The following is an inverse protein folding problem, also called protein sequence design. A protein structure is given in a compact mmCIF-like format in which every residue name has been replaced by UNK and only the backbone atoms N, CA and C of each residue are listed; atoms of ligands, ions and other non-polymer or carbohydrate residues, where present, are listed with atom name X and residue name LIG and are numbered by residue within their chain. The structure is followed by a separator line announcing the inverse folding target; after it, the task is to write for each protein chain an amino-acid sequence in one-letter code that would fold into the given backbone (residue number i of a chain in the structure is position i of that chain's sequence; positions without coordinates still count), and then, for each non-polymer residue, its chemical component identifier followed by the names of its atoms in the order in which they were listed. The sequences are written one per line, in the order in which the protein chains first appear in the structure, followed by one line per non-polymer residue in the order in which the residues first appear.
data_IF_507737058866
#
_entry.id   IF_507737058866
#
_cell.length_a   1.000
_cell.length_b   1.000
_cell.length_c   1.000
_cell.angle_alpha   90.00
_cell.angle_beta   90.00
_cell.angle_gamma   90.00
#
_symmetry.space_group_name_H-M   'P 1'
#
loop_
_entity.id
_entity.type
_entity.pdbx_description
1 polymer ?
#
# COMPACT_ATOMS: atom_id res chain seq x y z
N UNK A 1 -55.09 0.66 11.73
CA UNK A 1 -53.68 0.64 12.72
C UNK A 1 -52.97 -0.15 12.26
N UNK A 2 -52.05 -0.58 11.68
CA UNK A 2 -50.54 0.45 12.52
C UNK A 2 -49.84 0.41 11.36
N UNK A 3 -49.29 1.54 11.06
CA UNK A 3 -48.15 1.69 9.94
C UNK A 3 -46.84 1.89 10.60
N UNK A 4 -45.80 0.84 10.90
CA UNK A 4 -44.51 0.74 11.38
C UNK A 4 -44.03 -0.79 10.21
N UNK A 5 -42.86 -0.51 9.66
CA UNK A 5 -41.79 0.30 9.87
C UNK A 5 -41.35 0.05 8.52
N UNK A 6 -40.74 0.86 7.22
CA UNK A 6 -39.82 0.52 6.04
C UNK A 6 -38.85 0.90 6.85
N UNK A 7 -37.76 0.25 6.10
CA UNK A 7 -36.13 0.46 6.26
C UNK A 7 -35.10 -0.47 6.80
N UNK A 8 -34.82 -1.79 6.56
CA UNK A 8 -33.42 -1.58 6.70
C UNK A 8 -32.83 -2.74 5.19
N UNK A 9 -32.51 -1.91 3.79
CA UNK A 9 -32.37 -2.55 3.15
C UNK A 9 -30.72 -1.96 2.87
N UNK A 10 -29.57 -2.74 2.56
CA UNK A 10 -28.41 -2.15 2.71
C UNK A 10 -27.55 -1.92 3.24
N UNK A 11 -27.19 -2.83 4.18
CA UNK A 11 -25.92 -2.84 4.77
C UNK A 11 -24.82 -3.16 3.79
N UNK A 12 -24.52 -2.24 2.53
CA UNK A 12 -22.79 -2.39 1.76
C UNK A 12 -21.88 -2.38 2.68
N UNK A 13 -21.64 -3.14 3.48
CA UNK A 13 -20.57 -3.37 4.29
C UNK A 13 -19.66 -5.00 3.20
N UNK A 14 -19.49 -4.76 2.45
CA UNK A 14 -17.95 -5.37 2.07
C UNK A 14 -17.19 -4.19 0.96
N UNK A 15 -16.87 -3.38 1.59
CA UNK A 15 -15.36 -2.66 0.97
C UNK A 15 -14.66 -3.98 1.52
N UNK A 16 -14.29 -5.32 0.71
CA UNK A 16 -13.61 -5.98 0.09
C UNK A 16 -11.89 -4.79 -0.34
N UNK A 17 -11.35 -4.18 0.18
CA UNK A 17 -10.33 -3.79 -0.05
C UNK A 17 -9.45 -4.91 -0.09
N UNK A 18 -8.84 -5.70 -1.11
CA UNK A 18 -8.21 -6.80 -1.12
C UNK A 18 -7.11 -6.42 0.59
N UNK A 19 -6.88 -7.71 1.33
CA UNK A 19 -5.89 -7.70 2.29
C UNK A 19 -4.87 -8.07 1.24
N UNK A 20 -3.89 -7.10 1.27
CA UNK A 20 -2.55 -6.74 0.97
C UNK A 20 -1.88 -7.04 2.39
N UNK A 21 -2.34 -8.36 3.17
CA UNK A 21 -1.93 -8.99 3.79
C UNK A 21 -0.32 -9.73 4.05
N UNK A 22 0.50 -9.07 3.27
CA UNK A 22 1.71 -9.07 3.51
C UNK A 22 2.08 -8.65 4.84
N UNK A 23 2.99 -8.99 5.51
CA UNK A 23 4.11 -8.43 6.24
C UNK A 23 4.23 -7.59 5.97
N UNK A 24 4.48 -6.08 6.41
CA UNK A 24 5.21 -4.55 5.80
C UNK A 24 6.30 -5.06 5.52
N UNK A 25 7.03 -5.78 6.41
CA UNK A 25 8.21 -5.66 5.79
C UNK A 25 8.66 -6.87 4.72
N UNK A 26 7.62 -7.58 4.28
CA UNK A 26 7.79 -8.56 3.45
C UNK A 26 7.36 -7.93 1.79
N UNK A 27 6.96 -6.98 1.86
CA UNK A 27 6.74 -5.83 0.87
C UNK A 27 7.76 -5.14 0.82
N UNK A 28 8.69 -4.71 1.71
CA UNK A 28 9.72 -3.73 1.70
C UNK A 28 11.16 -5.10 1.31
N UNK A 29 11.03 -6.14 1.48
CA UNK A 29 11.35 -6.93 0.74
C UNK A 29 11.31 -7.66 -0.55
N UNK A 30 10.33 -7.21 -1.16
CA UNK A 30 9.77 -7.20 -2.48
C UNK A 30 10.24 -5.56 -3.02
N UNK A 31 9.84 -4.93 -2.88
CA UNK A 31 10.13 -3.39 -3.34
C UNK A 31 12.02 -3.76 -3.26
N UNK A 32 12.81 -4.16 -2.47
CA UNK A 32 14.18 -3.84 -2.29
C UNK A 32 14.11 -4.81 -3.94
N UNK A 33 14.05 -6.05 -3.69
CA UNK A 33 14.66 -6.60 -4.93
C UNK A 33 13.81 -6.30 -6.37
N UNK A 34 12.82 -5.39 -6.25
CA UNK A 34 12.57 -4.60 -7.40
C UNK A 34 12.97 -3.22 -7.72
N UNK A 35 13.84 -2.18 -6.68
CA UNK A 35 15.02 -1.69 -6.72
C UNK A 35 16.59 -2.16 -7.44
N UNK A 36 16.74 -3.15 -6.85
CA UNK A 36 18.01 -3.59 -7.70
C UNK A 36 17.63 -4.33 -8.72
N UNK A 37 16.84 -4.62 -9.15
CA UNK A 37 16.57 -4.94 -10.62
C UNK A 37 16.26 -3.81 -11.83
N UNK A 38 15.59 -2.95 -10.95
CA UNK A 38 14.81 -1.84 -11.91
C UNK A 38 16.57 -1.67 -13.00
N UNK A 39 16.15 -1.41 -14.00
CA UNK A 39 16.92 -0.68 -15.08
C UNK A 39 16.53 0.91 -15.29
N UNK A 40 16.75 1.79 -14.29
CA UNK A 40 16.41 3.27 -14.22
C UNK A 40 17.55 4.27 -13.42
N UNK A 41 17.13 5.52 -13.97
CA UNK A 41 18.53 6.48 -13.84
C UNK A 41 18.40 6.33 -12.21
N UNK A 42 19.59 6.94 -11.86
CA UNK A 42 19.98 7.11 -10.55
C UNK A 42 18.97 8.05 -9.73
N UNK A 43 18.61 9.18 -10.27
CA UNK A 43 17.63 9.58 -9.68
C UNK A 43 16.02 9.15 -9.33
N UNK A 44 15.93 8.00 -10.27
CA UNK A 44 14.65 7.49 -10.29
C UNK A 44 14.69 6.14 -8.46
N UNK A 45 15.87 6.18 -8.85
CA UNK A 45 16.59 4.78 -8.14
C UNK A 45 16.56 5.47 -6.66
N UNK A 46 16.97 6.76 -6.28
CA UNK A 46 17.05 7.43 -5.34
C UNK A 46 15.74 7.83 -4.55
N UNK A 47 14.78 8.51 -5.53
CA UNK A 47 13.67 8.92 -5.11
C UNK A 47 12.65 7.19 -4.45
N UNK A 48 12.79 6.61 -5.41
CA UNK A 48 12.49 5.09 -5.19
C UNK A 48 12.68 4.53 -3.90
N UNK A 49 14.27 4.82 -3.42
CA UNK A 49 14.96 4.37 -2.02
C UNK A 49 14.10 4.88 -1.15
N UNK A 50 14.05 6.44 -1.66
CA UNK A 50 14.32 7.28 -0.50
C UNK A 50 12.17 6.93 -0.06
N UNK A 51 11.39 6.52 -0.63
CA UNK A 51 9.98 6.01 -0.24
C UNK A 51 9.99 4.66 0.17
N UNK A 52 11.27 4.05 0.19
CA UNK A 52 11.14 2.72 0.43
C UNK A 52 11.60 2.89 1.60
N UNK A 53 12.35 3.79 2.47
CA UNK A 53 12.83 3.93 3.82
C UNK A 53 11.87 4.89 4.29
N UNK A 54 10.99 5.78 4.19
CA UNK A 54 9.44 5.81 4.93
C UNK A 54 8.85 4.65 4.76
N UNK A 55 8.73 4.10 3.63
CA UNK A 55 7.84 3.41 4.55
C UNK A 55 8.62 2.21 5.11
N UNK A 56 9.71 1.80 5.80
CA UNK A 56 10.13 0.81 6.70
C UNK A 56 9.88 2.29 8.18
N UNK A 57 10.51 3.19 7.95
CA UNK A 57 10.21 3.63 9.04
C UNK A 57 8.07 3.72 9.86
N UNK A 58 6.94 3.69 8.83
CA UNK A 58 6.44 3.49 8.68
C UNK A 58 5.76 1.91 9.30
N UNK A 59 6.02 1.26 8.89
CA UNK A 59 6.39 -0.22 9.16
C UNK A 59 6.79 -0.56 10.66
N UNK A 60 7.53 0.28 10.87
CA UNK A 60 8.16 -0.15 12.15
C UNK A 60 7.73 0.64 13.54
N UNK A 61 6.95 1.54 12.90
CA UNK A 61 5.92 2.58 13.78
C UNK A 61 4.10 1.65 13.66
N UNK A 62 4.05 1.11 13.36
CA UNK A 62 3.34 -0.22 13.48
C UNK A 62 1.61 0.94 12.42
N UNK A 63 2.10 1.76 11.47
CA UNK A 63 1.54 2.52 10.60
C UNK A 63 1.31 2.03 8.95
N UNK A 64 0.62 0.61 8.96
CA UNK A 64 0.19 -0.27 7.74
C UNK A 64 -0.18 0.67 6.48
N UNK A 65 -0.79 1.65 6.54
CA UNK A 65 -1.28 2.25 5.54
C UNK A 65 -0.53 3.04 5.17
N UNK A 66 0.35 4.07 5.67
CA UNK A 66 1.00 5.06 5.17
C UNK A 66 2.15 4.25 4.79
N UNK A 67 2.78 3.22 5.42
CA UNK A 67 3.75 1.90 5.20
C UNK A 67 3.35 1.58 3.31
N UNK A 68 2.47 1.36 3.36
CA UNK A 68 1.72 1.02 1.83
C UNK A 68 1.78 2.23 0.83
N UNK A 69 1.04 2.76 1.42
CA UNK A 69 1.26 4.41 0.42
C UNK A 69 2.56 4.73 -0.13
N UNK A 70 3.55 4.22 0.55
CA UNK A 70 4.72 5.10 0.12
C UNK A 70 5.28 3.89 -0.44
N UNK A 71 5.32 2.58 -0.31
CA UNK A 71 5.44 1.51 -1.31
C UNK A 71 4.72 1.58 -2.52
N UNK A 72 3.37 1.87 -2.44
CA UNK A 72 3.11 2.51 -3.85
C UNK A 72 3.75 3.17 -4.65
N UNK A 73 4.00 4.19 -3.77
CA UNK A 73 4.68 5.48 -4.18
C UNK A 73 5.91 5.15 -5.34
N UNK A 74 6.60 4.24 -4.44
CA UNK A 74 8.41 3.53 -4.72
C UNK A 74 7.86 2.63 -6.01
N UNK A 75 6.99 1.87 -6.17
CA UNK A 75 6.75 0.90 -7.12
C UNK A 75 6.43 1.66 -8.33
N UNK A 76 5.54 2.74 -8.57
CA UNK A 76 5.01 3.90 -9.53
C UNK A 76 6.57 4.86 -9.82
N UNK A 77 7.14 4.78 -9.09
CA UNK A 77 8.39 5.89 -9.25
C UNK A 77 9.44 4.91 -10.25
N UNK A 78 9.35 3.42 -9.82
CA UNK A 78 10.27 2.19 -10.65
C UNK A 78 9.26 2.25 -12.32
N UNK A 79 8.28 2.53 -12.36
CA UNK A 79 7.02 2.41 -13.30
C UNK A 79 6.85 0.94 -13.36
N UNK A 80 6.76 0.60 -12.21
CA UNK A 80 6.07 -1.02 -11.91
C UNK A 80 4.48 -0.82 -11.33
N UNK A 81 3.97 -1.77 -11.13
CA UNK A 81 2.34 -1.52 -11.03
C UNK A 81 1.95 -1.45 -9.66
N UNK A 82 1.75 -0.47 -9.39
CA UNK A 82 1.38 0.43 -7.53
C UNK A 82 0.10 -0.10 -6.97
#
# INVERSE_FOLDING_TARGET
MKLKLVLALATLLMMAAPAFAGDCHSELAVLDTQLENANVSDGVRKEATYMRDEAEKACTAGNEQDAQEHISMARRALGIQG
#
